data_IF_606552566184
#
_entry.id   IF_606552566184
#
_cell.length_a   1.000
_cell.length_b   1.000
_cell.length_c   1.000
_cell.angle_alpha   90.00
_cell.angle_beta   90.00
_cell.angle_gamma   90.00
#
_symmetry.space_group_name_H-M   'P 1'
#
loop_
_entity.id
_entity.type
_entity.pdbx_description
1 polymer ?
#
# COMPACT_ATOMS: atom_id res chain seq x y z
N UNK A 1 23.76 -11.11 -6.73
CA UNK A 1 22.75 -9.96 -7.10
C UNK A 1 21.20 -10.22 -6.80
N UNK A 2 20.89 -9.43 -5.79
CA UNK A 2 19.64 -9.48 -5.21
C UNK A 2 19.01 -8.01 -5.64
N UNK A 3 18.29 -8.37 -6.84
CA UNK A 3 18.18 -7.08 -7.40
C UNK A 3 16.68 -7.17 -7.00
N UNK A 4 15.87 -5.75 -6.59
CA UNK A 4 14.55 -5.18 -6.42
C UNK A 4 14.13 -6.11 -5.04
N UNK A 5 14.68 -5.48 -4.06
CA UNK A 5 13.63 -6.12 -2.61
C UNK A 5 12.48 -5.19 -2.79
N UNK A 6 11.08 -5.63 -2.53
CA UNK A 6 9.81 -4.92 -2.36
C UNK A 6 9.79 -4.94 -1.05
N UNK A 7 9.34 -3.48 -0.31
CA UNK A 7 9.76 -3.58 1.23
C UNK A 7 7.74 -2.85 1.30
N UNK A 8 7.12 -2.97 2.38
CA UNK A 8 6.14 -2.77 2.69
C UNK A 8 5.96 -2.41 4.24
N UNK A 9 5.40 -1.33 4.21
CA UNK A 9 5.37 -0.57 5.56
C UNK A 9 3.69 -0.01 5.51
N UNK A 10 3.26 -0.88 6.39
CA UNK A 10 2.16 -0.64 7.40
C UNK A 10 1.63 0.63 7.97
N UNK A 11 0.59 1.31 7.76
CA UNK A 11 0.56 2.77 8.77
C UNK A 11 -0.76 2.43 9.72
N UNK A 12 -0.58 1.33 10.50
CA UNK A 12 -1.80 0.95 11.67
C UNK A 12 -1.87 1.78 12.65
N UNK A 13 -1.70 2.99 12.85
CA UNK A 13 -1.59 4.02 13.81
C UNK A 13 -2.13 5.35 13.42
N UNK A 14 -2.49 5.41 12.13
CA UNK A 14 -3.28 6.46 11.35
C UNK A 14 -4.37 6.03 10.02
N UNK A 15 -5.68 6.49 9.96
CA UNK A 15 -6.72 6.43 9.16
C UNK A 15 -6.56 7.68 8.55
N UNK A 16 -6.51 7.74 6.89
CA UNK A 16 -6.12 8.94 6.45
C UNK A 16 -7.16 8.41 5.31
N UNK A 17 -7.56 9.67 4.20
CA UNK A 17 -8.86 9.54 2.91
C UNK A 17 -7.37 9.19 2.36
N UNK A 18 -8.34 8.53 1.21
CA UNK A 18 -7.43 8.23 0.16
C UNK A 18 -6.41 9.14 -0.54
N UNK A 19 -6.31 10.64 -0.49
CA UNK A 19 -5.53 11.69 -1.35
C UNK A 19 -4.32 11.40 -0.21
N UNK A 20 -5.00 11.84 1.09
CA UNK A 20 -3.91 12.10 2.21
C UNK A 20 -2.98 10.91 2.71
N UNK A 21 -3.55 9.62 2.21
CA UNK A 21 -2.59 8.36 2.08
C UNK A 21 -1.78 8.52 0.81
N UNK A 22 -2.30 8.77 -0.24
CA UNK A 22 -1.37 8.65 -1.17
C UNK A 22 -0.31 9.61 -1.31
N UNK A 23 -0.52 10.94 -0.81
CA UNK A 23 0.36 11.72 -0.50
C UNK A 23 1.05 11.48 0.70
N UNK A 24 0.94 11.04 1.79
CA UNK A 24 2.07 10.35 2.76
C UNK A 24 3.06 9.43 2.09
N UNK A 25 2.58 7.99 1.30
CA UNK A 25 3.22 7.17 0.64
C UNK A 25 4.55 7.64 -0.49
N UNK A 26 3.78 9.18 -1.07
CA UNK A 26 4.65 9.63 -1.98
C UNK A 26 5.92 10.04 -1.53
N UNK A 27 5.61 11.21 0.04
CA UNK A 27 6.36 11.75 0.46
C UNK A 27 7.73 11.45 1.18
N UNK A 28 7.27 9.78 1.36
CA UNK A 28 8.31 8.92 1.61
C UNK A 28 9.08 7.80 0.12
N UNK A 29 8.89 8.67 -1.30
CA UNK A 29 9.29 8.17 -1.89
C UNK A 29 8.90 6.93 -2.76
N UNK A 30 7.34 6.18 -2.13
CA UNK A 30 6.95 5.36 -2.46
C UNK A 30 5.79 5.28 -2.74
N UNK A 31 4.81 4.45 -3.26
CA UNK A 31 3.17 4.48 -3.64
C UNK A 31 2.09 3.37 -2.65
N UNK A 32 1.09 4.34 -2.78
CA UNK A 32 0.30 3.03 -1.84
C UNK A 32 0.55 1.95 -2.37
N UNK A 33 0.24 0.53 -1.68
CA UNK A 33 0.77 -0.99 -1.75
C UNK A 33 -0.39 -1.26 -3.11
N UNK A 34 0.19 -2.33 -3.83
CA UNK A 34 -0.22 -2.71 -5.08
C UNK A 34 -0.57 -4.35 -4.32
N UNK A 35 -1.39 -4.82 -5.41
CA UNK A 35 -1.58 -6.48 -5.01
C UNK A 35 -1.59 -6.75 -6.66
N UNK A 36 -0.74 -7.30 -7.24
CA UNK A 36 -0.32 -7.15 -8.84
C UNK A 36 -0.98 -8.53 -9.29
N UNK A 37 -0.94 -9.77 -8.58
CA UNK A 37 -1.16 -11.02 -8.88
C UNK A 37 -1.64 -11.91 -7.45
N UNK A 38 -1.71 -13.12 -7.67
CA UNK A 38 -2.16 -14.19 -6.42
C UNK A 38 -1.22 -14.17 -5.57
N UNK A 39 -0.11 -14.03 -6.05
CA UNK A 39 1.14 -14.27 -4.73
C UNK A 39 1.43 -13.28 -3.73
N UNK A 40 1.13 -12.25 -4.90
CA UNK A 40 1.36 -10.85 -3.71
C UNK A 40 0.14 -10.27 -2.98
N UNK A 41 -1.00 -10.93 -3.56
CA UNK A 41 -2.02 -11.14 -2.55
C UNK A 41 -1.86 -11.73 -1.32
N UNK A 42 -1.06 -13.31 -1.61
CA UNK A 42 -0.95 -14.41 -0.85
C UNK A 42 -0.10 -13.46 0.74
N UNK A 43 1.20 -12.82 0.27
CA UNK A 43 1.93 -12.18 1.20
C UNK A 43 1.13 -11.11 1.40
N UNK A 44 0.32 -10.10 1.17
CA UNK A 44 -0.05 -8.79 1.56
C UNK A 44 -1.65 -9.47 2.55
N UNK A 45 -1.97 -10.37 2.29
CA UNK A 45 -2.80 -11.51 3.15
C UNK A 45 -2.47 -11.66 4.73
N UNK A 46 -0.96 -12.36 4.49
CA UNK A 46 -0.68 -13.06 5.51
C UNK A 46 0.22 -11.90 6.69
N UNK A 47 0.87 -10.77 6.00
CA UNK A 47 1.56 -9.84 6.47
C UNK A 47 1.04 -8.65 6.89
N UNK A 48 -0.52 -8.88 6.06
CA UNK A 48 -1.13 -7.50 6.92
C UNK A 48 -2.56 -8.03 7.28
N UNK A 49 -2.91 -9.28 7.61
CA UNK A 49 -4.55 -9.60 8.03
C UNK A 49 -4.79 -9.20 9.81
N UNK A 50 -3.92 -8.99 10.83
CA UNK A 50 -4.23 -8.16 11.29
C UNK A 50 -4.49 -6.78 11.69
N UNK A 51 -4.35 -6.07 11.13
CA UNK A 51 -4.20 -4.38 10.59
C UNK A 51 -5.94 -3.74 10.07
N UNK A 52 -6.34 -4.71 9.84
CA UNK A 52 -7.80 -4.05 9.49
C UNK A 52 -8.14 -3.87 8.16
N UNK A 53 -8.72 -2.98 7.38
CA UNK A 53 -9.21 -2.82 6.11
C UNK A 53 -8.38 -1.35 5.63
N UNK A 54 -7.56 -1.47 4.69
CA UNK A 54 -6.59 -0.67 4.00
C UNK A 54 -6.48 -0.32 2.91
N UNK A 55 -5.99 1.23 2.47
CA UNK A 55 -6.18 1.79 1.15
C UNK A 55 -5.39 1.09 0.27
N UNK A 56 -5.49 0.76 -0.68
CA UNK A 56 -4.87 0.23 -1.93
C UNK A 56 -4.58 1.27 -3.32
N UNK A 57 -3.76 1.42 -3.98
CA UNK A 57 -3.07 1.98 -5.05
C UNK A 57 -4.27 1.87 -6.03
N UNK A 58 -5.45 0.94 -6.05
CA UNK A 58 -6.03 1.17 -6.92
C UNK A 58 -7.38 2.06 -7.26
N UNK A 59 -7.99 2.32 -7.96
CA UNK A 59 -8.98 3.54 -8.07
C UNK A 59 -9.71 3.06 -9.25
N UNK A 60 -10.81 3.18 -9.06
CA UNK A 60 -12.57 3.01 -10.19
C UNK A 60 -12.41 4.61 -10.54
N UNK A 61 -12.19 4.66 -11.85
CA UNK A 61 -12.03 5.56 -13.10
C UNK A 61 -13.18 5.19 -13.69
N UNK A 62 -14.42 5.93 -13.74
CA UNK A 62 -15.48 5.25 -15.21
C UNK A 62 -15.57 5.85 -16.18
N UNK A 63 -14.31 7.25 -15.88
CA UNK A 63 -14.17 7.83 -17.26
C UNK A 63 -13.30 6.81 -18.64
N UNK A 64 -12.01 6.72 -17.81
CA UNK A 64 -10.79 6.25 -18.27
C UNK A 64 -10.31 5.30 -18.67
N UNK A 65 -11.10 4.20 -17.93
CA UNK A 65 -11.11 2.08 -17.56
C UNK A 65 -11.86 2.32 -16.51
N UNK A 66 -12.25 1.23 -16.04
CA UNK A 66 -13.23 1.11 -14.51
C UNK A 66 -12.27 0.83 -13.65
N UNK A 67 -11.54 0.51 -14.00
CA UNK A 67 -9.93 -0.42 -12.88
C UNK A 67 -8.68 0.69 -13.38
N UNK A 68 -8.13 2.14 -12.64
CA UNK A 68 -6.38 1.88 -12.88
C UNK A 68 -5.68 1.61 -11.82
N UNK A 69 -4.06 1.58 -11.53
CA UNK A 69 -3.31 2.11 -10.14
C UNK A 69 -2.54 2.88 -10.64
N UNK A 70 -2.72 3.92 -9.66
CA UNK A 70 -2.30 5.15 -9.27
C UNK A 70 -0.85 5.54 -9.73
N UNK A 71 0.10 4.53 -9.52
CA UNK A 71 1.38 4.32 -10.67
C UNK A 71 1.66 4.18 -11.46
N UNK A 72 0.46 4.22 -12.39
CA UNK A 72 0.23 3.78 -13.62
C UNK A 72 0.97 2.23 -14.38
N UNK A 73 0.78 1.07 -12.71
CA UNK A 73 1.08 -0.24 -13.23
C UNK A 73 -0.31 -1.22 -14.32
N UNK A 74 -0.05 -1.73 -15.10
CA UNK A 74 -0.95 -1.86 -15.94
C UNK A 74 -1.42 -3.57 -15.86
N UNK A 75 -1.51 -3.86 -14.63
CA UNK A 75 -1.92 -5.60 -13.75
C UNK A 75 -3.70 -5.01 -13.94
N UNK A 76 -4.54 -6.31 -14.62
CA UNK A 76 -5.42 -6.80 -14.44
C UNK A 76 -5.66 -7.43 -13.58
N UNK A 77 -5.24 -7.71 -12.62
CA UNK A 77 -5.90 -8.78 -11.17
C UNK A 77 -6.44 -7.98 -10.27
N UNK A 78 -7.74 -8.84 -10.15
CA UNK A 78 -8.73 -8.30 -9.39
C UNK A 78 -9.32 -9.53 -8.33
N UNK A 79 -9.11 -9.11 -7.18
CA UNK A 79 -9.85 -10.28 -6.09
C UNK A 79 -11.05 -9.34 -5.17
N UNK A 80 -12.30 -9.44 -6.03
CA UNK A 80 -12.92 -8.58 -5.34
C UNK A 80 -13.45 -9.30 -3.99
N UNK A 81 -14.10 -8.80 -2.88
CA UNK A 81 -14.55 -9.77 -2.21
C UNK A 81 -16.32 -10.29 -2.12
N UNK A 82 -16.25 -11.25 -1.26
CA UNK A 82 -17.32 -12.45 -1.84
C UNK A 82 -18.55 -11.66 -1.54
N UNK A 83 -19.95 -11.32 -2.19
CA UNK A 83 -20.87 -10.41 -2.71
C UNK A 83 -20.83 -9.15 -2.98
N UNK A 84 -19.35 -9.01 -3.17
CA UNK A 84 -19.65 -7.52 -4.15
C UNK A 84 -18.95 -7.87 -5.88
N UNK A 85 -19.92 -7.17 -6.07
CA UNK A 85 -19.58 -6.86 -7.67
C UNK A 85 -18.48 -5.14 -8.03
N UNK A 86 -17.91 -5.57 -8.86
CA UNK A 86 -17.13 -4.10 -9.65
C UNK A 86 -18.29 -3.20 -10.24
N UNK A 87 -18.51 -1.67 -9.14
CA UNK A 87 -19.25 -0.81 -9.11
C UNK A 87 -19.53 0.15 -10.23
N UNK A 88 -20.48 0.14 -10.86
CA UNK A 88 -20.56 1.25 -11.85
C UNK A 88 -20.53 2.43 -11.01
N UNK A 89 -20.01 2.71 -10.16
CA UNK A 89 -19.34 4.15 -9.30
C UNK A 89 -17.90 4.31 -9.22
N UNK A 90 -17.59 5.28 -9.56
CA UNK A 90 -15.97 6.37 -9.32
C UNK A 90 -15.99 5.87 -7.88
N UNK A 91 -14.41 5.48 -7.27
CA UNK A 91 -14.30 5.59 -6.00
C UNK A 91 -13.01 4.57 -5.33
N UNK A 92 -12.32 4.71 -4.80
CA UNK A 92 -10.92 4.37 -4.33
C UNK A 92 -11.16 3.22 -3.43
N UNK A 93 -10.26 1.96 -3.94
CA UNK A 93 -10.19 1.01 -3.72
C UNK A 93 -9.30 0.49 -2.17
N UNK A 94 -10.03 -0.48 -1.20
CA UNK A 94 -9.36 -0.87 0.03
C UNK A 94 -9.14 -2.31 -0.22
N UNK A 95 -8.69 -2.86 0.41
CA UNK A 95 -7.97 -4.14 0.74
C UNK A 95 -8.09 -4.40 2.49
N UNK A 96 -9.24 -5.53 2.13
CA UNK A 96 -9.54 -6.36 3.33
C UNK A 96 -9.59 -7.80 3.79
N UNK A 97 -9.54 -8.24 4.84
CA UNK A 97 -9.85 -9.87 4.80
C UNK A 97 -11.48 -10.13 4.37
N UNK A 98 -11.10 -11.62 3.46
CA UNK A 98 -12.14 -12.21 3.38
C UNK A 98 -12.86 -12.86 4.08
N UNK A 99 -13.70 -13.24 5.52
CA UNK A 99 -14.16 -14.11 6.43
C UNK A 99 -14.95 -14.78 6.20
N UNK A 100 -15.31 -14.85 4.17
CA UNK A 100 -16.52 -15.48 3.77
C UNK A 100 -15.81 -16.57 3.22
N UNK A 101 -14.96 -16.24 2.27
CA UNK A 101 -13.71 -17.48 2.08
C UNK A 101 -12.68 -17.23 1.69
N UNK A 102 -12.40 -18.73 2.17
CA UNK A 102 -10.57 -18.78 2.17
C UNK A 102 -9.38 -18.24 3.21
N UNK A 103 -9.98 -16.89 3.68
CA UNK A 103 -9.10 -15.88 4.38
C UNK A 103 -8.21 -15.54 3.70
N UNK A 104 -8.33 -15.01 2.50
CA UNK A 104 -6.92 -13.98 1.95
C UNK A 104 -7.89 -12.61 1.56
N UNK A 105 -7.22 -11.75 2.11
CA UNK A 105 -7.99 -10.72 1.46
C UNK A 105 -8.14 -10.51 -0.09
N UNK A 106 -9.21 -9.52 -0.17
CA UNK A 106 -10.45 -9.33 -0.29
C UNK A 106 -10.11 -7.38 -1.07
N UNK A 107 -10.73 -7.07 -2.09
CA UNK A 107 -11.00 -5.40 -2.73
C UNK A 107 -12.14 -5.27 -2.51
N UNK A 108 -12.71 -3.87 -1.99
CA UNK A 108 -13.60 -3.35 -1.79
C UNK A 108 -13.95 -1.99 -2.56
N UNK A 109 -14.63 -1.47 -3.34
CA UNK A 109 -14.74 0.14 -3.46
C UNK A 109 -15.63 0.64 -2.53
N UNK A 110 -14.84 1.76 -2.31
CA UNK A 110 -15.58 2.71 -1.00
C UNK A 110 -15.74 4.39 -1.67
N UNK A 111 -16.22 5.08 -1.02
CA UNK A 111 -16.13 6.23 -0.82
C UNK A 111 -14.41 6.95 -0.57
N UNK A 112 -13.87 7.97 -1.61
CA UNK A 112 -12.37 7.67 -1.04
C UNK A 112 -12.43 8.75 -0.21
N UNK A 113 -13.40 9.63 0.45
CA UNK A 113 -13.51 10.43 1.97
C UNK A 113 -13.48 9.18 3.18
N UNK A 114 -13.73 8.28 2.70
CA UNK A 114 -13.44 7.57 4.17
C UNK A 114 -12.24 7.24 4.84
N UNK A 115 -11.97 7.57 5.56
CA UNK A 115 -10.96 7.15 6.64
C UNK A 115 -10.05 5.36 6.82
N UNK A 116 -9.14 4.99 6.24
CA UNK A 116 -8.57 3.47 6.76
C UNK A 116 -7.11 3.66 7.03
N UNK A 117 -6.74 2.60 7.42
CA UNK A 117 -5.23 2.55 7.46
C UNK A 117 -4.78 2.27 6.03
N UNK A 118 -3.09 2.09 5.88
CA UNK A 118 -3.04 2.00 4.87
C UNK A 118 -1.54 1.40 4.57
N UNK A 119 -0.93 1.03 3.47
CA UNK A 119 0.41 0.33 3.70
C UNK A 119 1.07 1.46 2.27
N UNK A 120 2.31 1.72 2.83
CA UNK A 120 3.33 1.96 1.56
C UNK A 120 3.75 1.35 0.73
N UNK A 121 4.21 0.94 -0.27
CA UNK A 121 5.24 0.17 -1.32
C UNK A 121 6.16 0.91 -1.55
N UNK A 122 7.26 0.43 -1.80
CA UNK A 122 8.82 1.10 -2.53
C UNK A 122 9.35 -0.63 -2.76
N UNK A 123 10.23 0.16 -4.17
CA UNK A 123 11.20 -1.14 -4.42
C UNK A 123 12.65 -0.49 -3.78
N UNK A 124 13.32 -1.22 -2.80
CA UNK A 124 14.36 -1.12 -2.37
C UNK A 124 15.49 -1.23 -2.99
N UNK A 125 16.60 -0.69 -3.50
CA UNK A 125 17.94 -1.21 -3.84
C UNK A 125 18.96 -0.76 -3.16
N UNK A 126 19.89 -1.88 -3.05
CA UNK A 126 20.96 -1.76 -2.25
C UNK A 126 21.55 -0.71 -1.81
N UNK A 127 21.41 0.72 -2.52
CA UNK A 127 21.73 1.82 -2.21
C UNK A 127 20.97 2.17 -1.35
N UNK A 128 19.77 2.05 -1.26
CA UNK A 128 19.07 2.60 -0.16
C UNK A 128 19.11 2.07 1.13
N UNK A 129 19.58 0.85 0.93
CA UNK A 129 20.10 0.61 2.10
C UNK A 129 21.43 1.58 2.88
N UNK A 130 22.49 1.31 2.31
CA UNK A 130 23.57 2.55 2.36
C UNK A 130 23.13 3.88 2.64
N UNK A 131 22.25 4.17 2.02
CA UNK A 131 22.08 5.65 2.29
C UNK A 131 21.22 5.75 3.42
N UNK A 132 19.94 4.66 3.78
CA UNK A 132 19.70 4.75 4.64
C UNK A 132 20.35 4.33 6.31
N UNK A 133 21.54 3.38 6.30
CA UNK A 133 22.68 3.04 7.06
C UNK A 133 23.23 4.49 7.86
N UNK A 134 23.49 5.45 6.17
CA UNK A 134 24.47 6.81 6.42
C UNK A 134 23.48 7.47 7.42
N UNK A 135 22.11 7.75 7.25
CA UNK A 135 21.81 9.16 7.65
C UNK A 135 20.97 8.64 9.14
N UNK A 136 21.01 6.91 9.79
CA UNK A 136 21.12 6.44 10.70
C UNK A 136 22.18 7.12 12.05
N UNK A 137 23.91 6.51 10.90
CA UNK A 137 24.97 6.92 11.32
C UNK A 137 25.46 8.42 11.78
N UNK A 138 24.80 9.38 11.06
CA UNK A 138 24.97 10.72 10.90
C UNK A 138 24.12 11.27 12.28
N UNK A 139 22.74 11.09 11.76
CA UNK A 139 22.01 11.47 13.40
C UNK A 139 22.68 10.84 14.49
N UNK A 140 23.05 9.83 14.65
CA UNK A 140 23.77 8.95 15.88
C UNK A 140 24.99 10.33 16.09
N UNK A 141 25.62 10.76 15.18
CA UNK A 141 26.80 11.45 15.29
C UNK A 141 26.60 12.75 15.67
N UNK A 142 25.21 13.28 15.09
CA UNK A 142 24.94 14.43 15.72
C UNK A 142 24.80 14.76 17.11
N UNK A 143 23.48 13.63 17.65
CA UNK A 143 23.66 13.20 19.33
C UNK A 143 24.56 13.00 20.28
N UNK A 144 25.56 12.53 19.56
CA UNK A 144 26.80 12.36 20.00
C UNK A 144 27.58 13.52 20.46
N UNK A 145 27.43 14.34 19.38
CA UNK A 145 28.30 15.73 19.61
C UNK A 145 27.24 16.67 20.12
N UNK A 146 26.19 16.66 20.31
CA UNK A 146 25.59 16.89 21.35
C UNK A 146 25.76 16.96 22.98
N UNK A 147 26.18 15.35 23.09
CA UNK A 147 26.61 15.49 24.51
C UNK A 147 27.71 15.13 25.02
N UNK A 148 28.70 15.76 24.21
CA UNK A 148 30.20 16.30 24.43
C UNK A 148 30.15 17.96 24.68
#
# INVERSE_FOLDING_TARGET
LLDNVIIFEAQPDSELDYQEAHDFCKARNAVLGKILNVQENKIVSNSLASFGTMWIGLLNDLENAKFKWKDGNKSAYRRWCSGQQPTNMAGCVVFRMDNLVNGQGCFDVVSCDMKFFFYCERRSNDADNFNSLTQILQGRLEEISQRC
#
